data_IF_836298020134
#
_entry.id   IF_836298020134
#
_cell.length_a   1.000
_cell.length_b   1.000
_cell.length_c   1.000
_cell.angle_alpha   90.00
_cell.angle_beta   90.00
_cell.angle_gamma   90.00
#
_symmetry.space_group_name_H-M   'P 1'
#
loop_
_entity.id
_entity.type
_entity.pdbx_description
1 polymer ?
#
# COMPACT_ATOMS: atom_id res chain seq x y z
N UNK A 1 12.31 3.87 12.16
CA UNK A 1 13.06 3.68 11.14
C UNK A 1 14.09 5.02 11.42
N UNK A 2 15.23 4.86 11.08
CA UNK A 2 16.33 6.05 11.11
C UNK A 2 15.93 6.81 10.13
N UNK A 3 15.96 8.38 10.91
CA UNK A 3 15.69 9.49 9.41
C UNK A 3 16.73 9.56 9.16
N UNK A 4 16.96 9.86 7.93
CA UNK A 4 17.98 9.88 6.74
C UNK A 4 18.18 11.15 6.39
N UNK A 5 19.27 12.09 7.06
CA UNK A 5 19.44 13.14 6.09
C UNK A 5 19.87 13.51 4.61
N UNK A 6 20.75 12.41 4.25
CA UNK A 6 21.03 11.56 2.60
C UNK A 6 20.44 10.43 2.45
N UNK A 7 20.36 10.23 1.00
CA UNK A 7 20.08 9.37 0.55
C UNK A 7 21.23 8.72 -0.60
N UNK A 8 21.90 8.45 -0.74
CA UNK A 8 23.03 8.19 -1.51
C UNK A 8 22.39 7.68 -2.90
N UNK A 9 23.09 8.41 -4.21
CA UNK A 9 22.19 8.33 -5.46
C UNK A 9 22.09 6.67 -5.94
N UNK A 10 20.92 6.27 -5.92
CA UNK A 10 20.92 4.51 -6.19
C UNK A 10 20.13 3.83 -4.97
N UNK A 11 20.15 4.98 -4.11
CA UNK A 11 19.75 3.86 -2.57
C UNK A 11 18.23 3.79 -2.65
N UNK A 12 17.72 3.11 -2.54
CA UNK A 12 15.99 3.10 -2.17
C UNK A 12 15.66 4.41 -1.08
N UNK A 13 14.79 4.69 -1.72
CA UNK A 13 14.39 6.10 -1.13
C UNK A 13 12.51 6.23 -0.10
N UNK A 14 12.02 5.40 -1.37
CA UNK A 14 10.45 4.85 -1.21
C UNK A 14 10.54 3.92 -1.44
N UNK A 15 8.60 3.39 -0.58
CA UNK A 15 7.85 2.48 -0.86
C UNK A 15 6.74 2.26 -1.04
N UNK A 16 6.31 1.45 -2.20
CA UNK A 16 4.70 1.73 -2.75
C UNK A 16 4.29 0.94 -2.30
N UNK A 17 2.80 0.45 -1.30
CA UNK A 17 1.95 -0.75 -1.65
C UNK A 17 0.68 -0.38 -2.44
N UNK A 18 0.88 -1.49 -3.26
CA UNK A 18 -0.61 -1.59 -3.78
C UNK A 18 -1.06 -2.87 -3.82
N UNK A 19 -2.11 -3.01 -3.41
CA UNK A 19 -3.00 -4.10 -2.35
C UNK A 19 -4.82 -3.84 -3.03
N UNK A 20 -5.36 -4.85 -2.69
CA UNK A 20 -6.71 -5.31 -3.07
C UNK A 20 -7.23 -4.68 -2.10
N UNK A 21 -7.26 -4.70 -0.95
CA UNK A 21 -8.17 -3.95 0.13
C UNK A 21 -7.00 -3.05 0.70
N UNK A 22 -7.06 -1.34 0.67
CA UNK A 22 -6.66 -0.64 1.26
C UNK A 22 -6.83 -0.69 2.55
N UNK A 23 -7.91 -0.66 3.05
CA UNK A 23 -8.02 -0.90 4.17
C UNK A 23 -7.62 -1.82 5.49
N UNK A 24 -7.60 -3.05 5.23
CA UNK A 24 -7.02 -4.15 5.48
C UNK A 24 -5.65 -4.20 5.43
N UNK A 25 -4.78 -3.36 4.51
CA UNK A 25 -3.57 -3.01 4.61
C UNK A 25 -3.23 -2.45 5.49
N UNK A 26 -3.68 -1.26 5.39
CA UNK A 26 -3.31 -0.06 6.43
C UNK A 26 -3.57 -0.37 8.27
N UNK A 27 -4.55 -1.19 8.14
CA UNK A 27 -4.84 -1.43 9.84
C UNK A 27 -3.69 -2.86 9.78
N UNK A 28 -3.12 -3.51 9.07
CA UNK A 28 -2.43 -4.18 9.42
C UNK A 28 -0.78 -3.35 9.26
N UNK A 29 -0.28 -2.51 8.83
CA UNK A 29 0.86 -2.17 8.82
C UNK A 29 1.19 -1.07 9.72
N UNK A 30 0.03 -0.35 10.19
CA UNK A 30 -0.61 0.48 11.14
C UNK A 30 -0.36 -0.15 12.80
N UNK A 31 -0.76 -1.02 12.89
CA UNK A 31 -0.26 -2.15 14.29
C UNK A 31 1.00 -2.86 14.13
N UNK A 32 1.12 -3.06 12.89
CA UNK A 32 2.87 -3.86 13.18
C UNK A 32 3.83 -2.75 13.21
N UNK A 33 3.94 -1.70 12.00
CA UNK A 33 4.79 -1.02 12.48
C UNK A 33 4.78 0.57 13.30
N UNK A 34 3.74 0.83 13.93
CA UNK A 34 3.45 1.70 14.51
C UNK A 34 3.35 2.87 13.73
N UNK A 35 2.65 2.57 12.60
CA UNK A 35 2.70 4.06 11.31
C UNK A 35 1.25 4.26 11.57
N UNK A 36 1.22 5.63 11.27
CA UNK A 36 -0.14 6.43 10.94
C UNK A 36 -0.46 6.27 9.49
N UNK A 37 -1.76 6.42 9.37
CA UNK A 37 -2.26 6.32 7.74
C UNK A 37 -2.87 8.07 7.25
N UNK A 38 -2.39 8.48 6.31
CA UNK A 38 -3.36 9.88 5.93
C UNK A 38 -4.50 9.19 5.52
N UNK A 39 -5.31 10.48 5.46
CA UNK A 39 -6.89 10.01 4.81
C UNK A 39 -6.47 9.67 2.63
N UNK A 40 -7.35 8.65 2.59
CA UNK A 40 -6.98 8.49 1.15
C UNK A 40 -7.26 9.75 0.17
N UNK A 41 -6.61 9.79 -0.67
CA UNK A 41 -6.83 10.84 -1.71
C UNK A 41 -7.95 9.93 -2.61
N UNK A 42 -9.70 10.70 -3.08
CA UNK A 42 -9.95 10.18 -4.32
C UNK A 42 -9.42 10.60 -5.29
N UNK A 43 -8.71 12.09 -5.88
CA UNK A 43 -8.40 12.53 -7.09
C UNK A 43 -7.01 11.61 -7.17
N UNK A 44 -6.18 11.23 -6.60
CA UNK A 44 -4.90 10.49 -6.53
C UNK A 44 -5.27 8.92 -6.51
N UNK A 45 -6.85 8.36 -6.98
CA UNK A 45 -6.94 7.39 -7.01
C UNK A 45 -7.61 6.00 -5.92
N UNK A 46 -7.93 7.13 -4.71
CA UNK A 46 -7.64 6.87 -3.46
C UNK A 46 -6.14 6.32 -2.69
N UNK A 47 -5.24 6.84 -2.99
CA UNK A 47 -3.94 6.77 -2.60
C UNK A 47 -3.51 7.40 -1.12
N UNK A 48 -2.40 6.88 -0.35
CA UNK A 48 -3.03 7.57 1.09
C UNK A 48 -1.11 7.24 1.24
N UNK A 49 -0.80 8.28 2.44
CA UNK A 49 0.42 8.52 2.92
C UNK A 49 0.75 7.76 4.25
N UNK A 50 1.36 6.66 4.29
CA UNK A 50 2.21 6.40 5.93
C UNK A 50 3.07 7.46 6.47
N UNK A 51 2.93 7.61 8.11
CA UNK A 51 3.75 8.20 8.71
C UNK A 51 4.14 7.81 9.73
N UNK A 52 5.22 8.22 10.42
CA UNK A 52 6.21 8.09 11.82
C UNK A 52 6.95 8.65 11.74
N UNK A 53 6.33 9.38 13.24
CA UNK A 53 7.31 10.93 14.17
C UNK A 53 7.01 11.85 12.91
N UNK A 54 5.84 11.89 12.24
CA UNK A 54 5.38 13.81 11.36
C UNK A 54 6.17 13.08 10.16
N UNK A 55 6.69 12.45 9.78
CA UNK A 55 7.81 12.68 8.63
C UNK A 55 6.77 11.05 7.41
N UNK A 56 6.52 11.51 6.25
CA UNK A 56 6.10 10.15 5.28
C UNK A 56 6.96 9.37 4.88
N UNK A 57 6.61 7.90 5.01
CA UNK A 57 7.40 6.98 5.37
C UNK A 57 7.57 5.96 4.30
N UNK A 58 6.05 6.07 3.63
CA UNK A 58 5.59 4.90 2.74
C UNK A 58 4.06 5.85 1.88
N UNK A 59 4.22 5.24 0.68
CA UNK A 59 2.45 5.28 -0.14
C UNK A 59 1.74 4.18 0.35
N UNK A 60 0.45 3.78 -0.07
CA UNK A 60 -0.40 3.06 -0.09
C UNK A 60 -1.94 3.25 -1.42
N UNK A 61 -2.19 2.82 -2.16
CA UNK A 61 -2.84 2.56 -3.20
C UNK A 61 -3.69 1.16 -3.34
N UNK A 62 -4.97 1.70 -3.76
CA UNK A 62 -5.23 0.50 -4.91
C UNK A 62 -4.46 -0.46 -5.85
N UNK A 63 -4.60 -1.37 -5.98
CA UNK A 63 -3.30 -2.04 -6.38
C UNK A 63 -4.10 -1.90 -8.48
N UNK A 64 -3.42 -1.15 -9.18
CA UNK A 64 -3.63 -0.73 -9.84
C UNK A 64 -3.95 -1.73 -11.06
N UNK A 65 -5.21 -2.14 -11.52
CA UNK A 65 -5.04 -3.20 -12.58
C UNK A 65 -4.27 -3.57 -13.83
N UNK A 66 -3.30 -3.96 -13.82
CA UNK A 66 -2.37 -3.75 -15.10
C UNK A 66 -0.62 -3.53 -14.69
N UNK A 67 -0.66 -3.42 -13.39
CA UNK A 67 1.06 -2.69 -13.59
C UNK A 67 1.42 -4.54 -12.47
N UNK A 68 1.35 -5.49 -13.11
CA UNK A 68 1.60 -6.94 -13.13
C UNK A 68 0.79 -8.09 -13.78
N UNK A 69 0.89 -8.47 -14.93
CA UNK A 69 -0.35 -9.10 -15.66
C UNK A 69 -0.20 -11.03 -15.07
N UNK A 70 0.57 -11.21 -14.07
CA UNK A 70 0.73 -12.42 -13.23
C UNK A 70 0.08 -13.00 -12.48
N UNK A 71 -1.00 -12.49 -11.79
CA UNK A 71 -1.96 -13.32 -10.62
C UNK A 71 -3.54 -12.58 -11.37
N UNK A 72 -3.52 -13.95 -12.42
CA UNK A 72 -4.72 -14.31 -12.84
C UNK A 72 -6.20 -14.48 -11.84
N UNK A 73 -6.97 -13.69 -12.32
CA UNK A 73 -8.74 -14.34 -11.80
C UNK A 73 -8.70 -15.82 -11.53
N UNK A 74 -8.62 -15.85 -10.24
CA UNK A 74 -9.24 -17.09 -10.18
C UNK A 74 -10.69 -17.21 -10.54
N UNK A 75 -11.32 -17.88 -11.46
CA UNK A 75 -12.36 -18.29 -11.11
C UNK A 75 -13.10 -19.07 -10.30
N UNK A 76 -13.47 -18.30 -9.42
CA UNK A 76 -14.38 -19.33 -8.30
C UNK A 76 -15.30 -20.05 -9.28
N UNK A 77 -15.26 -21.42 -9.55
CA UNK A 77 -16.21 -22.18 -11.14
C UNK A 77 -17.41 -22.54 -10.02
N UNK A 78 -18.45 -21.88 -10.45
CA UNK A 78 -20.17 -22.48 -9.74
C UNK A 78 -19.73 -23.78 -8.81
N UNK A 79 -19.87 -24.08 -7.74
CA UNK A 79 -21.01 -25.34 -7.27
C UNK A 79 -21.49 -24.05 -5.91
N UNK A 80 -22.70 -23.53 -5.89
CA UNK A 80 -23.56 -25.16 -4.91
C UNK A 80 -24.88 -24.62 -5.19
N UNK A 81 -26.03 -25.39 -6.05
CA UNK A 81 -27.71 -25.66 -5.68
C UNK A 81 -27.42 -27.19 -5.29
N UNK A 82 -27.55 -27.38 -4.40
CA UNK A 82 -28.68 -28.51 -3.92
C UNK A 82 -29.70 -27.81 -2.68
#
# INVERSE_FOLDING_TARGET
MPVRDTVPAGAPSWIDLATHDQAVSTAFYTRLLGWECEQPDPELGGYANFRMGGERVAGCGPAMAGLHPGCLSGHRGRREQL
#
